data_IF_342493699054
#
_entry.id   IF_342493699054
#
_cell.length_a   1.000
_cell.length_b   1.000
_cell.length_c   1.000
_cell.angle_alpha   90.00
_cell.angle_beta   90.00
_cell.angle_gamma   90.00
#
_symmetry.space_group_name_H-M   'P 1'
#
loop_
_entity.id
_entity.type
_entity.pdbx_description
1 polymer ?
#
# COMPACT_ATOMS: atom_id res chain seq x y z
N UNK A 1 -14.11 25.94 -9.14
CA UNK A 1 -14.05 25.95 -7.46
C UNK A 1 -12.76 25.57 -6.94
N UNK A 2 -12.30 26.10 -5.90
CA UNK A 2 -10.45 25.46 -5.61
C UNK A 2 -11.22 24.74 -3.52
N UNK A 3 -10.42 24.40 -3.21
CA UNK A 3 -9.99 23.48 -1.58
C UNK A 3 -9.44 24.95 -0.78
N UNK A 4 -10.17 24.73 0.15
CA UNK A 4 -9.61 25.97 0.88
C UNK A 4 -8.51 26.03 1.90
N UNK A 5 -7.53 25.02 1.68
CA UNK A 5 -6.56 24.43 2.34
C UNK A 5 -5.55 24.70 1.85
N UNK A 6 -5.73 23.79 -0.18
CA UNK A 6 -4.55 23.91 -0.86
C UNK A 6 -4.44 24.84 -1.81
N UNK A 7 -5.25 25.47 -2.33
CA UNK A 7 -5.91 26.31 -3.35
C UNK A 7 -5.84 25.53 -4.75
N UNK A 8 -6.05 24.38 -4.78
CA UNK A 8 -6.08 23.33 -6.08
C UNK A 8 -7.48 23.36 -6.27
N UNK A 9 -7.64 23.41 -7.84
CA UNK A 9 -9.07 23.18 -8.25
C UNK A 9 -9.52 21.62 -7.74
N UNK A 10 -10.62 21.44 -7.78
CA UNK A 10 -11.07 20.58 -7.84
C UNK A 10 -11.43 19.54 -8.80
N UNK A 11 -11.13 17.75 -8.49
CA UNK A 11 -10.80 17.15 -9.87
C UNK A 11 -11.46 15.67 -9.49
N UNK A 12 -11.46 14.97 -10.05
CA UNK A 12 -12.07 13.94 -10.25
C UNK A 12 -11.12 12.49 -9.86
N UNK A 13 -9.65 13.13 -9.67
CA UNK A 13 -9.09 11.48 -9.42
C UNK A 13 -8.05 12.50 -8.10
N UNK A 14 -7.65 13.54 -7.87
CA UNK A 14 -6.76 13.60 -6.93
C UNK A 14 -7.30 15.03 -5.80
N UNK A 15 -7.54 15.89 -6.09
CA UNK A 15 -8.13 16.44 -5.51
C UNK A 15 -9.95 16.84 -5.27
N UNK A 16 -10.75 15.45 -5.11
CA UNK A 16 -12.20 15.10 -4.84
C UNK A 16 -12.63 16.00 -3.78
N UNK A 17 -13.30 16.63 -4.33
CA UNK A 17 -14.52 17.37 -3.22
C UNK A 17 -14.97 16.56 -1.67
N UNK A 18 -14.35 16.85 -0.76
CA UNK A 18 -14.99 16.20 0.23
C UNK A 18 -15.64 16.92 1.20
N UNK A 19 -17.43 16.88 1.72
CA UNK A 19 -18.08 17.36 2.66
C UNK A 19 -17.79 16.66 4.11
N UNK A 20 -17.62 17.92 4.74
CA UNK A 20 -17.42 17.27 6.30
C UNK A 20 -18.85 17.69 7.08
N UNK A 21 -18.83 17.00 8.24
CA UNK A 21 -20.25 17.22 9.03
C UNK A 21 -20.95 18.45 9.42
N UNK A 22 -19.78 19.38 9.14
CA UNK A 22 -20.32 20.99 9.35
C UNK A 22 -20.58 21.37 8.43
N UNK A 23 -20.50 20.74 6.85
CA UNK A 23 -20.78 21.86 5.76
C UNK A 23 -19.68 21.83 4.88
N UNK A 24 -18.40 22.49 5.84
CA UNK A 24 -17.53 22.51 4.85
C UNK A 24 -16.79 21.51 3.52
N UNK A 25 -16.42 21.79 2.52
CA UNK A 25 -15.81 20.74 1.69
C UNK A 25 -14.43 21.61 1.29
N UNK A 26 -13.83 20.20 1.34
CA UNK A 26 -12.00 20.56 0.97
C UNK A 26 -11.41 19.32 0.31
N UNK A 27 -10.31 19.50 -0.42
CA UNK A 27 -10.10 17.74 -1.32
C UNK A 27 -9.97 16.60 -0.03
N UNK A 28 -10.05 15.47 -0.61
CA UNK A 28 -9.56 14.18 -0.15
C UNK A 28 -7.97 14.49 0.79
N UNK A 29 -7.55 14.58 0.15
CA UNK A 29 -6.06 14.58 0.40
C UNK A 29 -5.52 15.92 1.67
N UNK A 30 -6.48 16.87 1.48
CA UNK A 30 -6.57 18.07 2.82
C UNK A 30 -6.85 17.47 4.35
N UNK A 31 -7.91 16.54 3.76
CA UNK A 31 -8.58 16.17 4.80
C UNK A 31 -7.82 14.95 5.73
N UNK A 32 -7.04 14.26 4.55
CA UNK A 32 -6.07 13.07 5.62
C UNK A 32 -5.26 14.10 6.11
N UNK A 33 -4.52 15.14 5.51
CA UNK A 33 -3.49 15.79 5.83
C UNK A 33 -4.07 16.42 7.54
N UNK A 34 -4.93 16.68 7.45
CA UNK A 34 -5.81 17.07 8.40
C UNK A 34 -5.48 16.16 9.73
N UNK A 35 -6.15 14.87 9.63
CA UNK A 35 -6.28 13.71 10.54
C UNK A 35 -5.32 13.28 10.68
N UNK A 36 -4.35 13.39 9.65
CA UNK A 36 -2.55 12.10 10.22
C UNK A 36 -2.14 13.55 10.98
N UNK A 37 -2.36 14.91 11.00
CA UNK A 37 -1.53 15.98 12.12
C UNK A 37 -0.02 16.22 10.83
N UNK A 38 -0.24 16.03 10.02
CA UNK A 38 1.09 16.34 8.63
C UNK A 38 0.68 18.05 8.36
N UNK A 39 -0.91 19.14 8.44
CA UNK A 39 -0.49 20.19 8.43
C UNK A 39 0.01 20.76 9.72
N UNK A 40 1.12 21.54 9.38
CA UNK A 40 1.54 22.13 10.16
C UNK A 40 1.18 23.88 9.84
N UNK A 41 -0.36 23.99 10.82
CA UNK A 41 -0.63 24.72 11.50
C UNK A 41 -0.38 25.48 12.80
N UNK A 42 0.31 25.64 12.69
CA UNK A 42 1.68 26.25 13.68
C UNK A 42 1.17 27.42 14.38
N UNK A 43 -0.29 27.47 14.40
CA UNK A 43 -1.37 28.50 15.86
C UNK A 43 -2.00 27.54 16.18
N UNK A 44 -2.43 26.55 16.44
CA UNK A 44 -3.15 25.32 16.95
C UNK A 44 -3.02 25.36 18.35
N UNK A 45 -2.50 25.82 19.38
CA UNK A 45 -2.60 25.46 21.10
C UNK A 45 -3.83 25.11 21.09
N UNK A 46 -3.80 23.51 21.24
CA UNK A 46 -4.68 23.29 22.03
C UNK A 46 -4.91 21.81 22.04
N UNK A 47 -4.61 20.82 23.30
CA UNK A 47 -4.44 19.58 23.68
C UNK A 47 -5.69 18.25 23.36
N UNK A 48 -6.31 18.77 22.62
CA UNK A 48 -7.29 18.08 21.89
C UNK A 48 -7.27 17.23 21.14
N UNK A 49 -7.12 16.05 21.09
CA UNK A 49 -7.02 14.89 20.26
C UNK A 49 -8.40 15.02 19.11
N UNK A 50 -8.80 15.91 19.18
CA UNK A 50 -10.35 16.10 18.37
C UNK A 50 -10.11 16.53 17.28
N UNK A 51 -10.70 15.75 16.01
CA UNK A 51 -10.67 16.50 14.82
C UNK A 51 -11.53 17.49 14.59
N UNK A 52 -11.06 18.82 14.44
CA UNK A 52 -11.46 19.48 13.98
C UNK A 52 -11.71 20.51 12.65
N UNK A 53 -12.77 20.76 12.13
CA UNK A 53 -12.93 21.59 11.27
C UNK A 53 -11.97 22.80 10.90
N UNK A 54 -11.08 22.90 9.99
CA UNK A 54 -10.18 24.47 9.75
C UNK A 54 -10.95 25.37 9.18
N UNK A 55 -12.21 25.31 9.19
CA UNK A 55 -12.89 26.83 8.65
C UNK A 55 -13.64 27.40 10.22
N UNK A 56 -14.49 26.54 10.86
CA UNK A 56 -15.16 26.56 11.73
C UNK A 56 -14.99 25.40 13.13
N UNK A 57 -13.69 25.11 13.31
CA UNK A 57 -13.62 24.55 14.12
C UNK A 57 -14.13 23.45 14.87
N UNK A 58 -15.48 23.31 14.41
CA UNK A 58 -16.21 21.89 15.02
C UNK A 58 -15.77 20.59 14.44
N UNK A 59 -16.12 19.85 15.66
CA UNK A 59 -15.57 18.36 15.74
C UNK A 59 -15.96 17.33 13.97
N UNK A 60 -15.10 17.05 13.56
CA UNK A 60 -16.14 15.81 12.26
C UNK A 60 -15.26 14.22 12.47
N UNK A 61 -16.18 13.36 12.30
CA UNK A 61 -16.41 11.99 11.83
C UNK A 61 -15.56 11.59 10.96
N UNK A 62 -14.67 10.25 11.09
CA UNK A 62 -13.96 10.01 10.21
C UNK A 62 -14.66 9.67 8.87
N UNK A 63 -15.81 9.64 8.93
CA UNK A 63 -16.70 9.21 7.55
C UNK A 63 -16.68 10.38 6.66
N UNK A 64 -16.00 10.12 5.64
CA UNK A 64 -15.96 11.33 4.17
C UNK A 64 -17.03 10.71 3.53
N UNK A 65 -17.62 11.81 2.76
CA UNK A 65 -18.53 12.00 1.66
C UNK A 65 -17.91 12.41 0.90
N UNK A 66 -17.60 12.12 -0.68
CA UNK A 66 -17.42 13.06 -1.51
C UNK A 66 -18.81 14.26 -2.10
N UNK A 67 -18.36 15.42 -2.21
CA UNK A 67 -19.56 16.24 -2.60
C UNK A 67 -20.20 16.03 -3.47
N UNK A 68 -20.90 15.27 -4.36
CA UNK A 68 -21.31 14.75 -5.02
C UNK A 68 -22.07 16.00 -6.15
N UNK A 69 -22.79 17.03 -5.38
CA UNK A 69 -23.36 18.06 -6.06
C UNK A 69 -22.15 18.95 -6.12
N UNK A 70 -21.35 19.18 -5.65
CA UNK A 70 -19.82 20.33 -6.44
C UNK A 70 -19.46 19.25 -7.40
N UNK A 71 -19.60 17.49 -7.05
CA UNK A 71 -18.78 17.25 -8.68
C UNK A 71 -19.81 17.19 -9.71
N UNK A 72 -20.84 17.29 -9.58
CA UNK A 72 -22.06 17.20 -10.97
C UNK A 72 -21.83 18.36 -10.88
N UNK A 73 -21.73 20.17 -10.34
CA UNK A 73 -21.91 21.11 -10.66
C UNK A 73 -20.52 21.51 -11.79
N UNK A 74 -19.60 20.55 -11.41
CA UNK A 74 -18.29 20.92 -12.21
C UNK A 74 -18.40 20.00 -13.44
N UNK A 75 -19.36 19.42 -13.84
CA UNK A 75 -19.22 17.85 -14.77
C UNK A 75 -18.22 17.28 -14.22
N UNK A 76 -17.87 16.61 -13.81
CA UNK A 76 -16.57 15.57 -12.83
C UNK A 76 -17.31 13.85 -12.45
N UNK A 77 -18.44 13.93 -12.42
CA UNK A 77 -19.22 13.26 -11.68
C UNK A 77 -18.92 12.22 -12.90
N UNK A 78 -18.41 10.39 -12.42
CA UNK A 78 -18.21 10.09 -13.31
C UNK A 78 -19.43 8.49 -14.27
N UNK A 79 -20.43 9.47 -13.54
CA UNK A 79 -21.88 8.70 -13.91
C UNK A 79 -22.12 9.41 -15.44
N UNK A 80 -22.07 7.68 -16.23
CA UNK A 80 -22.51 7.97 -17.34
C UNK A 80 -24.25 8.05 -17.39
N UNK A 81 -24.70 9.12 -18.62
CA UNK A 81 -25.89 9.42 -18.54
C UNK A 81 -27.24 8.42 -18.95
N UNK A 82 -26.52 6.84 -18.99
CA UNK A 82 -27.04 5.89 -19.78
C UNK A 82 -27.68 5.12 -18.21
N UNK A 83 -29.07 5.36 -17.46
CA UNK A 83 -30.07 4.88 -16.69
C UNK A 83 -30.65 3.85 -17.56
N UNK A 84 -30.45 2.33 -18.03
CA UNK A 84 -31.41 1.82 -17.91
C UNK A 84 -30.75 0.35 -16.92
N UNK A 85 -31.12 0.08 -16.00
CA UNK A 85 -31.01 -1.27 -15.22
C UNK A 85 -31.47 -2.66 -15.75
N UNK A 86 -31.14 -3.94 -16.60
CA UNK A 86 -32.00 -4.64 -16.37
C UNK A 86 -30.63 -5.98 -15.45
N UNK A 87 -31.21 -6.29 -14.15
CA UNK A 87 -30.61 -7.48 -13.43
C UNK A 87 -29.74 -8.37 -14.37
N UNK A 88 -28.48 -8.26 -13.68
CA UNK A 88 -27.28 -9.10 -13.24
C UNK A 88 -27.46 -10.49 -13.01
N UNK A 89 -28.30 -10.99 -12.57
CA UNK A 89 -28.75 -12.21 -11.91
C UNK A 89 -29.05 -12.97 -13.17
N UNK A 90 -29.54 -12.79 -14.09
CA UNK A 90 -29.76 -14.38 -15.57
C UNK A 90 -29.40 -14.54 -15.85
N UNK A 91 -28.20 -13.68 -16.69
CA UNK A 91 -27.22 -14.45 -17.40
C UNK A 91 -26.06 -15.09 -17.19
N UNK A 92 -25.60 -15.53 -15.69
CA UNK A 92 -24.72 -16.29 -15.58
C UNK A 92 -25.02 -17.43 -15.46
N UNK A 93 -26.94 -18.07 -15.27
CA UNK A 93 -27.81 -19.29 -14.99
C UNK A 93 -27.35 -20.03 -16.64
N UNK A 94 -27.21 -19.29 -17.67
CA UNK A 94 -27.90 -20.29 -18.64
C UNK A 94 -26.10 -20.30 -19.47
N UNK A 95 -25.31 -19.96 -18.79
CA UNK A 95 -23.85 -20.27 -19.71
C UNK A 95 -23.15 -21.81 -18.60
N UNK A 96 -23.85 -21.83 -17.35
CA UNK A 96 -23.58 -23.35 -16.63
C UNK A 96 -24.48 -24.13 -17.17
N UNK A 97 -25.54 -24.27 -17.85
CA UNK A 97 -26.79 -25.37 -17.71
C UNK A 97 -26.24 -26.00 -19.11
N UNK A 98 -25.16 -25.21 -19.69
CA UNK A 98 -25.09 -25.65 -21.44
C UNK A 98 -24.03 -26.86 -21.33
N UNK A 99 -22.82 -26.59 -19.90
CA UNK A 99 -21.59 -27.23 -20.03
C UNK A 99 -21.94 -28.54 -19.35
N UNK A 100 -22.85 -28.89 -18.40
CA UNK A 100 -23.38 -29.82 -17.55
C UNK A 100 -23.59 -31.23 -18.21
N UNK A 101 -24.25 -31.16 -19.58
CA UNK A 101 -24.48 -31.97 -20.35
C UNK A 101 -23.36 -33.25 -21.11
N UNK A 102 -21.96 -32.78 -21.20
CA UNK A 102 -21.14 -33.49 -22.17
C UNK A 102 -20.18 -33.88 -21.88
N UNK A 103 -19.96 -34.54 -20.34
CA UNK A 103 -18.80 -34.73 -19.78
C UNK A 103 -18.93 -36.10 -19.03
N UNK A 104 -18.57 -37.43 -19.55
CA UNK A 104 -18.83 -38.89 -18.72
C UNK A 104 -18.54 -38.25 -17.23
N UNK A 105 -19.03 -39.34 -16.60
CA UNK A 105 -18.56 -38.56 -15.16
C UNK A 105 -17.03 -38.90 -14.38
N UNK A 106 -16.61 -37.88 -14.04
CA UNK A 106 -15.79 -38.20 -13.38
C UNK A 106 -14.89 -38.98 -12.21
N UNK A 107 -16.01 -39.65 -11.60
CA UNK A 107 -16.14 -40.69 -10.66
C UNK A 107 -15.45 -42.45 -11.17
N UNK A 108 -15.67 -42.54 -12.97
CA UNK A 108 -15.62 -43.60 -13.11
C UNK A 108 -13.39 -43.89 -13.14
N UNK A 109 -13.01 -42.53 -13.35
CA UNK A 109 -11.32 -42.89 -13.30
C UNK A 109 -10.58 -42.91 -11.94
N UNK A 110 -11.38 -42.56 -10.92
CA UNK A 110 -11.19 -42.80 -9.60
C UNK A 110 -12.02 -43.59 -8.45
N UNK A 111 -12.19 -44.62 -8.48
CA UNK A 111 -13.48 -45.08 -7.14
C UNK A 111 -12.98 -45.19 -6.15
N UNK A 112 -11.66 -45.21 -5.45
CA UNK A 112 -11.01 -44.76 -4.01
C UNK A 112 -11.40 -43.12 -3.72
N UNK A 113 -11.88 -42.40 -4.42
CA UNK A 113 -12.09 -40.87 -3.69
C UNK A 113 -13.71 -40.80 -3.05
N UNK A 114 -13.38 -40.32 -2.14
CA UNK A 114 -14.89 -39.83 -0.97
C UNK A 114 -16.00 -38.85 -1.84
N UNK A 115 -16.70 -38.67 -2.39
CA UNK A 115 -17.51 -37.93 -3.43
C UNK A 115 -16.66 -36.50 -2.26
N UNK A 116 -17.32 -36.63 -1.07
CA UNK A 116 -16.85 -35.43 0.42
C UNK A 116 -15.27 -35.19 -0.21
N UNK A 117 -14.00 -35.76 -0.17
CA UNK A 117 -13.16 -34.98 -0.64
C UNK A 117 -12.76 -34.60 -2.45
N UNK A 118 -13.79 -35.15 -3.01
CA UNK A 118 -13.96 -34.75 -4.15
C UNK A 118 -14.82 -33.24 -4.63
N UNK A 119 -15.86 -33.48 -3.20
CA UNK A 119 -16.07 -31.95 -2.97
C UNK A 119 -15.36 -30.83 -2.37
N UNK A 120 -14.31 -31.03 -1.48
CA UNK A 120 -13.33 -30.22 -0.71
C UNK A 120 -12.08 -30.01 -1.71
N UNK A 121 -12.01 -30.86 -2.43
CA UNK A 121 -10.75 -30.13 -3.68
C UNK A 121 -11.59 -29.37 -4.49
N UNK A 122 -12.41 -29.70 -5.12
CA UNK A 122 -13.15 -29.08 -6.29
C UNK A 122 -13.76 -27.76 -5.72
N UNK A 123 -14.70 -27.53 -4.41
CA UNK A 123 -14.14 -26.18 -3.24
C UNK A 123 -13.11 -25.38 -2.98
N UNK A 124 -12.01 -26.11 -2.64
CA UNK A 124 -11.01 -25.34 -2.42
C UNK A 124 -10.35 -24.48 -3.54
N UNK A 125 -10.05 -25.61 -4.79
CA UNK A 125 -9.92 -24.94 -6.50
C UNK A 125 -10.90 -24.31 -6.55
N UNK A 126 -12.01 -23.55 -6.64
CA UNK A 126 -12.86 -22.91 -6.96
C UNK A 126 -13.07 -21.87 -5.55
N UNK A 127 -12.77 -21.91 -5.23
CA UNK A 127 -12.80 -21.00 -3.81
C UNK A 127 -11.72 -20.39 -4.44
N UNK A 128 -9.66 -20.99 -4.33
CA UNK A 128 -9.01 -19.98 -4.98
C UNK A 128 -9.03 -19.47 -6.26
N UNK A 129 -10.06 -20.13 -7.00
CA UNK A 129 -9.92 -19.44 -8.47
C UNK A 129 -11.05 -17.83 -7.92
N UNK A 130 -12.09 -17.72 -7.36
CA UNK A 130 -12.54 -16.68 -6.78
C UNK A 130 -11.68 -15.42 -6.05
N UNK A 131 -10.94 -16.25 -4.83
CA UNK A 131 -10.10 -15.37 -4.32
C UNK A 131 -8.74 -14.53 -4.47
N UNK A 132 -8.47 -15.14 -6.41
CA UNK A 132 -7.47 -14.30 -6.92
C UNK A 132 -7.28 -13.44 -7.72
N UNK A 133 -8.92 -12.70 -7.65
CA UNK A 133 -9.03 -11.41 -8.45
C UNK A 133 -7.36 -10.45 -8.34
N UNK A 134 -6.85 -10.57 -9.24
CA UNK A 134 -5.32 -9.56 -9.37
C UNK A 134 -5.74 -8.03 -9.51
N UNK A 135 -5.63 -7.74 -8.29
CA UNK A 135 -6.20 -5.85 -8.46
C UNK A 135 -5.21 -5.12 -8.28
N UNK A 136 -5.56 -3.75 -8.98
CA UNK A 136 -4.16 -2.81 -9.42
C UNK A 136 -4.57 -1.80 -7.64
N UNK A 137 -3.77 -0.98 -7.65
CA UNK A 137 -3.17 -0.14 -6.48
C UNK A 137 -4.89 0.88 -5.78
N UNK A 138 -5.82 0.48 -7.28
CA UNK A 138 -7.23 1.22 -7.07
C UNK A 138 -7.91 0.60 -6.64
N UNK A 139 -7.96 -0.80 -6.73
CA UNK A 139 -8.78 -1.85 -6.22
C UNK A 139 -9.63 -2.14 -7.54
N UNK A 140 -9.22 -2.01 -8.60
CA UNK A 140 -9.76 -2.78 -10.31
C UNK A 140 -8.69 -3.87 -10.72
N UNK A 141 -9.42 -4.96 -10.74
CA UNK A 141 -9.06 -5.94 -11.40
C UNK A 141 -8.42 -5.89 -12.66
N UNK A 142 -7.30 -6.80 -12.61
CA UNK A 142 -6.18 -6.87 -14.11
C UNK A 142 -6.82 -7.97 -14.57
N UNK A 143 -6.88 -7.57 -16.32
CA UNK A 143 -6.62 -8.77 -17.38
C UNK A 143 -5.88 -8.84 -17.92
N UNK A 144 -5.44 -10.29 -18.26
CA UNK A 144 -4.42 -10.51 -19.25
C UNK A 144 -4.43 -10.15 -20.40
N UNK A 145 -3.58 -9.50 -21.20
CA UNK A 145 -4.07 -9.04 -22.26
C UNK A 145 -2.48 -9.75 -23.08
N UNK A 146 -2.47 -10.24 -24.55
CA UNK A 146 -1.48 -10.70 -25.44
C UNK A 146 -1.14 -10.17 -26.06
N UNK A 147 -1.63 -8.47 -26.14
CA UNK A 147 -1.42 -7.65 -27.13
C UNK A 147 -1.44 -6.47 -27.00
N UNK A 148 -0.77 -5.56 -26.04
CA UNK A 148 -0.89 -3.74 -25.82
C UNK A 148 -0.69 -3.02 -26.50
N UNK A 149 -0.38 -3.53 -27.36
CA UNK A 149 0.25 -2.74 -28.86
C UNK A 149 -1.40 -2.28 -29.95
N UNK A 150 -1.59 -3.91 -29.94
CA UNK A 150 -3.07 -3.73 -30.55
C UNK A 150 -4.26 -3.19 -29.45
N UNK A 151 -4.05 -2.96 -28.61
CA UNK A 151 -5.56 -2.10 -27.94
C UNK A 151 -5.20 -0.60 -27.53
N UNK A 152 -3.79 -0.62 -27.58
CA UNK A 152 -3.43 0.82 -27.51
C UNK A 152 -2.82 1.40 -28.78
N UNK A 153 -3.61 2.14 -29.74
CA UNK A 153 -2.96 2.45 -30.80
C UNK A 153 -2.48 3.39 -31.37
N UNK A 154 -1.34 3.49 -29.81
CA UNK A 154 -0.60 4.82 -30.01
C UNK A 154 1.29 3.94 -30.16
N UNK A 155 1.71 3.90 -31.10
CA UNK A 155 3.24 3.69 -31.01
C UNK A 155 4.07 4.01 -30.17
N UNK A 156 3.61 5.06 -29.45
CA UNK A 156 4.73 6.32 -28.36
C UNK A 156 4.67 5.41 -26.81
N UNK A 157 3.99 4.17 -26.82
CA UNK A 157 3.92 3.88 -25.34
C UNK A 157 4.83 2.63 -24.97
N UNK A 158 6.17 2.82 -24.26
CA UNK A 158 6.89 2.28 -23.90
C UNK A 158 6.22 1.44 -22.48
N UNK A 159 5.43 0.79 -22.55
CA UNK A 159 4.63 -0.45 -21.30
C UNK A 159 5.95 -1.18 -20.67
N UNK A 160 6.08 -0.38 -19.62
CA UNK A 160 6.91 -1.19 -18.46
C UNK A 160 6.04 -0.99 -17.37
N UNK A 161 6.61 -2.65 -17.24
CA UNK A 161 6.06 -3.08 -15.68
C UNK A 161 5.72 -2.36 -14.37
N UNK A 162 4.91 -1.99 -13.64
CA UNK A 162 4.90 -1.00 -12.79
C UNK A 162 5.88 -1.42 -11.32
N UNK A 163 5.67 -2.82 -11.22
CA UNK A 163 6.72 -3.64 -10.64
C UNK A 163 8.32 -3.66 -10.56
N UNK A 164 8.94 -4.65 -11.69
CA UNK A 164 9.95 -4.23 -12.42
C UNK A 164 10.70 -3.09 -12.73
N UNK A 165 9.97 -2.57 -13.55
CA UNK A 165 10.70 -1.18 -14.39
C UNK A 165 11.19 -1.82 -15.78
N UNK A 166 11.30 -3.22 -15.93
CA UNK A 166 11.78 -3.64 -17.01
C UNK A 166 10.35 -3.31 -18.31
N UNK A 167 10.98 -3.15 -19.66
CA UNK A 167 9.66 -3.36 -20.61
C UNK A 167 8.85 -4.63 -21.35
N UNK A 168 8.35 -4.77 -21.35
CA UNK A 168 7.11 -5.91 -21.56
C UNK A 168 6.15 -5.83 -22.72
N UNK A 169 6.10 -6.83 -23.14
CA UNK A 169 5.22 -6.84 -25.16
C UNK A 169 3.90 -7.10 -23.90
N UNK A 170 4.24 -8.47 -23.49
CA UNK A 170 3.05 -9.17 -22.57
C UNK A 170 2.44 -8.64 -20.87
N UNK A 171 1.76 -9.30 -20.21
CA UNK A 171 1.30 -9.01 -18.78
C UNK A 171 -0.15 -9.16 -18.66
N UNK A 172 -0.17 -8.50 -17.56
CA UNK A 172 -1.50 -8.20 -16.82
C UNK A 172 -2.04 -7.03 -16.50
N UNK A 173 -3.09 -6.36 -17.25
CA UNK A 173 -3.32 -4.76 -17.35
C UNK A 173 -4.49 -3.67 -16.64
N UNK A 174 -4.63 -3.04 -15.90
CA UNK A 174 -5.84 -2.70 -15.37
C UNK A 174 -6.10 -1.08 -16.89
N UNK A 175 -6.85 -1.35 -17.57
CA UNK A 175 -7.16 -0.52 -18.28
C UNK A 175 -7.66 0.97 -17.53
N UNK A 176 -8.63 1.04 -16.78
CA UNK A 176 -8.65 2.67 -16.09
C UNK A 176 -7.92 2.97 -15.47
N UNK A 177 -6.55 2.23 -14.84
CA UNK A 177 -5.20 2.67 -14.07
C UNK A 177 -4.43 2.66 -15.30
N UNK A 178 -4.44 2.26 -16.17
CA UNK A 178 -3.04 1.93 -17.09
C UNK A 178 -1.92 1.27 -16.51
N UNK A 179 -2.34 0.68 -15.31
CA UNK A 179 -1.46 -0.20 -14.41
C UNK A 179 -0.69 -1.56 -15.44
N UNK A 180 0.42 -1.40 -15.28
CA UNK A 180 1.01 -2.99 -16.01
C UNK A 180 1.49 -3.64 -15.35
N UNK A 181 1.55 -5.08 -15.03
CA UNK A 181 2.67 -5.75 -14.60
C UNK A 181 2.94 -7.06 -15.51
N UNK A 182 3.82 -7.51 -15.29
CA UNK A 182 4.77 -8.51 -15.60
C UNK A 182 4.31 -10.31 -15.23
N UNK A 183 4.71 -11.27 -15.80
CA UNK A 183 3.89 -12.50 -15.29
C UNK A 183 4.52 -12.83 -14.29
N UNK A 184 5.65 -12.30 -14.09
CA UNK A 184 6.45 -13.05 -13.29
C UNK A 184 6.20 -12.20 -11.50
N UNK A 185 5.76 -10.63 -11.95
CA UNK A 185 5.77 -9.62 -11.38
C UNK A 185 4.36 -10.24 -10.39
N UNK A 186 3.24 -11.02 -11.61
CA UNK A 186 1.81 -10.99 -11.03
C UNK A 186 1.85 -13.09 -10.07
N UNK A 187 2.85 -13.54 -10.50
CA UNK A 187 3.60 -14.86 -9.71
C UNK A 187 3.74 -13.94 -8.19
N UNK A 188 4.95 -13.26 -7.71
CA UNK A 188 5.39 -12.97 -6.94
C UNK A 188 4.11 -11.97 -6.08
N UNK A 189 3.39 -11.61 -6.97
CA UNK A 189 2.22 -10.72 -5.78
C UNK A 189 1.33 -11.78 -5.52
N UNK A 190 0.65 -12.79 -6.37
CA UNK A 190 -0.11 -14.16 -5.86
C UNK A 190 0.94 -15.09 -4.79
N UNK A 191 2.12 -15.65 -5.14
CA UNK A 191 2.71 -16.12 -3.92
C UNK A 191 3.04 -16.01 -2.47
N UNK A 192 3.33 -13.97 -2.27
CA UNK A 192 3.17 -13.43 -1.17
C UNK A 192 2.45 -12.81 -0.62
N UNK A 193 2.56 -12.64 0.61
CA UNK A 193 1.98 -11.91 1.98
C UNK A 193 2.10 -10.40 1.93
N UNK A 194 1.40 -9.95 2.09
CA UNK A 194 1.35 -7.75 2.12
C UNK A 194 1.21 -7.98 3.56
N UNK A 195 2.40 -6.95 4.03
CA UNK A 195 2.70 -7.07 5.58
C UNK A 195 1.54 -5.47 5.98
N UNK A 196 0.44 -6.17 6.52
CA UNK A 196 -0.18 -5.16 6.88
C UNK A 196 -0.41 -4.36 8.47
N UNK A 197 0.85 -3.93 8.42
CA UNK A 197 1.13 -3.47 9.84
C UNK A 197 1.62 -1.68 9.26
N UNK A 198 1.25 -0.33 9.61
CA UNK A 198 0.91 0.60 8.96
C UNK A 198 2.66 1.29 9.16
N UNK A 199 3.01 0.76 10.32
CA UNK A 199 4.43 1.03 10.45
C UNK A 199 5.40 0.59 9.37
N UNK A 200 5.38 -0.86 9.12
CA UNK A 200 6.14 -1.36 7.85
C UNK A 200 5.87 -1.30 6.24
N UNK A 201 5.88 0.08 5.87
CA UNK A 201 5.75 0.44 4.65
C UNK A 201 6.95 0.92 3.87
N UNK A 202 7.54 0.79 2.82
CA UNK A 202 8.16 1.85 2.03
C UNK A 202 8.37 3.25 2.02
N UNK A 203 9.67 4.24 1.76
CA UNK A 203 9.88 5.45 1.95
C UNK A 203 8.49 6.03 1.10
N UNK A 204 8.31 5.67 0.39
CA UNK A 204 6.83 6.16 -0.57
C UNK A 204 5.32 5.66 -0.19
N UNK A 205 5.47 4.75 1.30
CA UNK A 205 4.01 4.63 1.85
C UNK A 205 3.66 3.82 0.93
N UNK A 206 3.84 2.35 -0.14
CA UNK A 206 3.64 1.59 -0.70
C UNK A 206 3.90 0.53 0.26
N UNK A 207 2.71 -0.42 0.12
CA UNK A 207 2.54 -1.15 1.65
C UNK A 207 3.84 -2.58 0.42
N UNK A 208 4.65 -3.25 1.67
CA UNK A 208 5.57 -4.22 1.24
C UNK A 208 4.83 -5.52 1.42
N UNK A 209 6.04 -6.66 0.45
CA UNK A 209 5.53 -8.15 0.66
C UNK A 209 6.66 -9.01 1.09
N UNK A 210 6.24 -9.83 2.07
CA UNK A 210 7.28 -10.73 2.56
C UNK A 210 7.80 -11.80 1.73
N UNK A 211 9.14 -11.92 0.96
CA UNK A 211 9.31 -12.68 0.52
C UNK A 211 10.64 -13.50 0.73
N UNK A 212 10.60 -15.06 0.46
CA UNK A 212 11.48 -15.84 1.10
C UNK A 212 12.86 -15.77 0.95
N UNK A 213 13.30 -15.24 -0.76
CA UNK A 213 14.31 -15.54 -1.70
C UNK A 213 14.12 -14.52 -2.81
N UNK A 214 14.22 -13.05 -1.62
CA UNK A 214 15.16 -11.71 -2.17
C UNK A 214 16.38 -11.29 -2.87
N UNK A 215 16.74 -12.58 -2.72
CA UNK A 215 18.34 -12.80 -3.88
C UNK A 215 18.40 -12.86 -4.76
N UNK A 216 16.91 -14.12 -5.29
CA UNK A 216 16.75 -14.61 -6.92
C UNK A 216 16.26 -13.37 -7.12
N UNK A 217 15.17 -12.37 -6.79
CA UNK A 217 14.81 -11.35 -7.53
C UNK A 217 15.49 -10.26 -7.95
N UNK A 218 16.58 -10.14 -6.81
CA UNK A 218 17.67 -8.79 -6.93
C UNK A 218 18.77 -9.52 -8.22
N UNK A 219 19.14 -10.36 -8.12
CA UNK A 219 19.81 -11.32 -9.10
C UNK A 219 19.37 -11.21 -10.74
N UNK A 220 17.99 -11.61 -10.53
CA UNK A 220 17.46 -11.40 -12.19
C UNK A 220 17.72 -10.15 -12.39
N UNK A 221 17.47 -8.82 -11.64
CA UNK A 221 17.31 -7.57 -12.09
C UNK A 221 18.47 -6.96 -12.04
N UNK A 222 19.96 -7.57 -11.85
CA UNK A 222 21.39 -7.23 -11.59
C UNK A 222 21.90 -6.00 -11.00
N UNK A 223 21.03 -6.59 -9.61
CA UNK A 223 21.21 -5.78 -8.77
C UNK A 223 22.45 -6.12 -7.69
N UNK A 224 23.00 -7.22 -7.54
CA UNK A 224 24.15 -8.31 -7.39
C UNK A 224 24.46 -9.28 -7.37
N UNK A 225 25.53 -9.86 -6.57
CA UNK A 225 25.80 -11.24 -6.22
C UNK A 225 25.36 -12.37 -5.77
N UNK A 226 23.85 -12.39 -5.86
CA UNK A 226 22.99 -13.31 -5.26
C UNK A 226 23.44 -12.81 -3.24
N UNK A 227 23.40 -11.74 -2.75
CA UNK A 227 22.23 -11.71 -1.77
C UNK A 227 21.75 -9.67 -1.92
N UNK A 228 20.81 -9.29 -0.69
CA UNK A 228 20.42 -8.03 -0.77
C UNK A 228 20.99 -7.07 0.26
N UNK A 229 20.84 -5.98 0.07
CA UNK A 229 20.63 -4.68 1.16
C UNK A 229 20.07 -4.26 1.56
N UNK A 230 20.03 -4.75 2.65
CA UNK A 230 18.74 -4.32 3.74
C UNK A 230 19.13 -2.60 3.85
N UNK A 231 17.85 -2.05 3.07
CA UNK A 231 17.65 -0.60 3.33
C UNK A 231 17.99 -0.26 4.83
N UNK A 232 17.24 -0.57 5.69
CA UNK A 232 17.54 -0.81 7.07
C UNK A 232 18.59 -0.69 8.08
N UNK A 233 18.80 -1.75 7.99
CA UNK A 233 20.32 -1.70 8.66
C UNK A 233 21.47 -1.78 7.90
N UNK A 234 21.63 -1.55 6.31
CA UNK A 234 22.21 -1.12 5.28
C UNK A 234 23.64 -2.86 5.68
N UNK A 235 23.38 -4.03 6.67
CA UNK A 235 23.91 -4.99 6.19
C UNK A 235 23.42 -5.94 5.22
N UNK A 236 24.50 -6.71 4.27
CA UNK A 236 24.17 -7.48 3.25
C UNK A 236 23.61 -9.11 3.38
N UNK A 237 22.49 -9.40 3.31
CA UNK A 237 21.45 -10.38 4.02
C UNK A 237 21.18 -11.38 2.67
N UNK A 238 20.47 -12.54 3.12
CA UNK A 238 19.77 -13.87 1.70
C UNK A 238 19.03 -14.06 2.95
N UNK A 239 18.11 -14.74 2.16
CA UNK A 239 16.20 -14.96 2.41
C UNK A 239 15.44 -13.80 2.54
N UNK A 240 14.94 -14.22 3.73
CA UNK A 240 13.54 -13.17 4.34
C UNK A 240 13.42 -11.78 4.17
N UNK A 241 12.67 -11.09 3.07
CA UNK A 241 13.15 -9.62 2.77
C UNK A 241 11.88 -9.22 2.66
N UNK A 242 10.92 -8.10 3.36
CA UNK A 242 9.85 -7.35 3.00
C UNK A 242 10.46 -6.54 1.85
N UNK A 243 10.14 -6.67 1.15
CA UNK A 243 10.12 -6.00 -0.60
C UNK A 243 8.66 -5.09 -1.27
N UNK A 244 9.20 -3.85 -1.50
CA UNK A 244 8.53 -3.07 -2.38
C UNK A 244 9.44 -3.05 -3.61
N UNK A 245 9.25 -3.76 -4.63
CA UNK A 245 9.66 -4.28 -5.94
C UNK A 245 9.61 -2.24 -6.84
N UNK A 246 8.74 -1.59 -6.12
CA UNK A 246 8.10 -0.90 -7.63
C UNK A 246 9.37 0.85 -6.84
N UNK A 247 9.77 0.75 -5.17
CA UNK A 247 10.29 1.30 -4.95
C UNK A 247 12.02 0.86 -4.92
N UNK A 248 12.04 -0.31 -4.91
CA UNK A 248 13.29 -0.80 -4.88
C UNK A 248 13.76 -0.43 -3.72
N UNK A 249 12.83 -1.70 -2.58
CA UNK A 249 13.03 -1.20 -1.07
C UNK A 249 12.79 -2.95 -0.66
N UNK A 250 14.23 -2.91 0.13
CA UNK A 250 14.58 -4.42 1.06
C UNK A 250 14.59 -3.85 2.72
N UNK A 251 13.71 -4.51 3.17
CA UNK A 251 13.69 -5.13 4.45
C UNK A 251 14.28 -6.35 5.02
N UNK A 252 15.10 -6.58 5.58
CA UNK A 252 15.31 -7.51 6.25
C UNK A 252 14.39 -8.32 7.00
N UNK A 253 14.14 -9.38 7.38
CA UNK A 253 13.10 -9.79 8.58
C UNK A 253 13.55 -9.57 9.52
N UNK A 254 14.71 -9.53 9.73
CA UNK A 254 15.16 -8.77 11.83
C UNK A 254 14.52 -7.70 11.72
N UNK A 255 14.55 -6.68 10.82
CA UNK A 255 14.22 -5.05 10.84
C UNK A 255 12.68 -5.01 10.68
N UNK A 256 12.35 -6.05 10.08
CA UNK A 256 10.86 -6.11 9.63
C UNK A 256 10.02 -6.27 11.14
N UNK A 257 10.40 -7.58 12.02
CA UNK A 257 10.11 -7.86 13.12
C UNK A 257 9.99 -6.54 14.10
N UNK A 258 11.66 -6.10 14.16
CA UNK A 258 11.74 -5.15 15.32
C UNK A 258 10.81 -3.88 14.69
N UNK A 259 10.27 -3.30 13.47
CA UNK A 259 9.82 -2.41 13.53
C UNK A 259 8.18 -2.43 13.64
N UNK A 260 7.54 -3.80 13.04
CA UNK A 260 6.18 -3.85 13.91
C UNK A 260 6.58 -4.30 15.53
N UNK A 261 7.59 -4.54 16.30
CA UNK A 261 7.74 -4.28 17.75
C UNK A 261 7.65 -2.88 17.90
N UNK A 262 8.29 -1.87 17.54
CA UNK A 262 8.90 -0.39 17.95
C UNK A 262 7.60 0.33 17.92
N UNK A 263 7.05 0.61 16.39
CA UNK A 263 6.02 1.55 16.28
C UNK A 263 4.52 1.42 17.52
N UNK A 264 4.07 0.40 17.52
CA UNK A 264 3.01 0.25 18.67
C UNK A 264 3.64 1.32 19.77
N UNK A 265 4.84 1.58 20.03
CA UNK A 265 5.32 1.65 21.35
C UNK A 265 6.26 2.65 21.08
N UNK A 266 6.15 3.66 19.98
CA UNK A 266 6.72 4.73 19.97
C UNK A 266 6.79 6.11 20.58
N UNK A 267 5.56 5.94 21.21
CA UNK A 267 5.20 7.16 22.53
C UNK A 267 5.71 7.42 23.52
N UNK A 268 6.70 5.79 24.09
CA UNK A 268 7.41 5.97 25.16
C UNK A 268 8.56 5.95 24.83
N UNK A 269 9.56 6.21 23.50
CA UNK A 269 10.95 6.17 22.85
C UNK A 269 10.41 8.26 22.46
N UNK A 270 11.76 8.40 23.65
CA UNK A 270 12.48 10.31 23.68
C UNK A 270 13.64 10.16 23.22
N UNK A 271 14.19 11.16 22.59
CA UNK A 271 15.34 12.18 22.39
C UNK A 271 15.93 11.82 23.67
N UNK A 272 17.33 12.46 23.33
CA UNK A 272 18.34 12.90 24.51
C UNK A 272 17.59 14.23 25.52
N UNK A 273 16.30 14.89 25.34
CA UNK A 273 16.11 15.76 26.08
C UNK A 273 14.95 15.57 26.72
N UNK A 274 14.10 14.30 26.59
CA UNK A 274 12.95 13.97 26.96
C UNK A 274 11.81 14.20 25.97
N UNK A 275 12.54 14.75 24.64
CA UNK A 275 10.89 14.84 23.95
C UNK A 275 10.11 13.36 23.19
N UNK A 276 9.24 13.23 22.94
CA UNK A 276 8.65 12.28 22.54
C UNK A 276 9.37 12.36 20.69
N UNK A 277 9.20 10.79 20.74
CA UNK A 277 9.80 10.49 18.86
C UNK A 277 8.52 10.37 18.44
N UNK A 278 8.54 10.37 17.00
CA UNK A 278 7.47 9.61 15.79
C UNK A 278 7.98 9.02 14.93
N UNK A 279 7.42 7.96 14.62
CA UNK A 279 7.76 7.41 13.13
C UNK A 279 7.57 7.66 12.08
N UNK A 280 8.73 7.88 11.31
CA UNK A 280 8.73 9.36 10.03
C UNK A 280 8.89 8.00 9.05
N UNK A 281 7.81 6.72 8.30
CA UNK A 281 8.48 5.86 6.88
C UNK A 281 9.07 6.73 5.86
N UNK A 282 8.53 7.79 5.62
CA UNK A 282 8.31 8.56 4.47
C UNK A 282 9.67 9.91 4.85
N UNK A 283 11.03 10.36 4.65
CA UNK A 283 11.85 11.25 4.95
C UNK A 283 11.83 11.70 3.55
N UNK A 284 11.65 11.89 2.63
CA UNK A 284 11.85 12.30 1.15
C UNK A 284 10.81 13.40 1.13
N UNK A 285 9.68 13.57 1.81
CA UNK A 285 8.71 14.83 2.05
C UNK A 285 9.30 15.61 2.67
N UNK A 286 10.12 15.47 3.80
CA UNK A 286 10.59 16.33 5.29
C UNK A 286 11.65 17.18 4.91
N UNK A 287 13.14 16.17 3.72
CA UNK A 287 14.41 16.62 4.07
C UNK A 287 15.17 16.18 2.72
N UNK A 288 14.39 16.17 1.96
CA UNK A 288 15.29 16.14 0.61
C UNK A 288 16.62 15.46 0.31
N UNK A 289 16.20 14.15 0.83
CA UNK A 289 16.87 12.50 0.13
C UNK A 289 17.07 11.41 1.37
N UNK A 290 18.01 12.17 2.25
CA UNK A 290 18.65 11.08 3.50
C UNK A 290 18.26 11.41 4.75
N UNK A 291 18.95 10.94 5.92
CA UNK A 291 18.55 11.02 7.13
C UNK A 291 20.17 10.48 7.79
N UNK A 292 20.38 10.79 8.96
CA UNK A 292 21.40 10.53 9.71
C UNK A 292 20.68 10.13 10.88
N UNK A 293 21.35 8.87 11.41
CA UNK A 293 20.40 8.35 13.25
C UNK A 293 21.65 9.03 14.01
N UNK A 294 21.37 10.31 15.05
CA UNK A 294 22.03 10.53 15.57
C UNK A 294 22.54 9.71 16.95
N UNK A 295 22.29 8.38 16.80
CA UNK A 295 23.24 7.42 18.15
C UNK A 295 24.00 6.84 17.15
N UNK A 296 23.87 6.39 16.04
CA UNK A 296 25.05 5.31 15.35
C UNK A 296 25.99 6.29 14.49
N UNK A 297 25.47 7.14 13.86
CA UNK A 297 26.03 8.19 12.89
C UNK A 297 25.77 7.38 11.28
N UNK A 298 25.46 6.41 10.95
CA UNK A 298 25.06 5.91 10.00
C UNK A 298 23.67 7.14 9.15
N UNK A 299 24.01 6.73 7.79
CA UNK A 299 23.08 7.53 7.27
C UNK A 299 22.24 6.59 6.09
N UNK A 300 20.98 6.72 5.87
CA UNK A 300 19.93 6.40 5.41
C UNK A 300 19.56 6.89 4.29
N UNK A 301 19.02 6.13 3.15
CA UNK A 301 18.35 6.76 2.10
C UNK A 301 16.98 6.52 1.88
N UNK A 302 16.83 5.33 2.11
CA UNK A 302 15.76 4.58 1.81
C UNK A 302 14.28 3.82 2.97
N UNK A 303 15.00 4.37 3.69
CA UNK A 303 14.12 3.76 5.48
C UNK A 303 13.43 5.00 6.39
N UNK A 304 12.95 4.44 6.71
CA UNK A 304 12.27 6.00 7.87
C UNK A 304 13.04 5.97 9.11
N UNK A 305 12.61 6.92 10.29
CA UNK A 305 13.65 7.42 11.14
C UNK A 305 12.16 6.84 12.10
N UNK A 306 12.84 7.46 13.78
CA UNK A 306 12.07 8.04 14.67
C UNK A 306 12.82 9.35 14.80
N UNK A 307 11.81 10.05 14.37
CA UNK A 307 12.40 11.90 14.42
C UNK A 307 12.08 12.46 15.80
N UNK A 308 12.15 13.42 16.38
CA UNK A 308 11.70 14.39 17.37
C UNK A 308 11.65 15.60 16.27
N UNK A 309 10.68 16.29 16.04
CA UNK A 309 10.13 17.22 15.32
C UNK A 309 10.83 18.66 16.17
N UNK A 310 10.91 18.50 17.44
CA UNK A 310 11.79 19.73 17.91
C UNK A 310 13.21 19.75 18.18
N UNK A 311 14.13 18.57 18.67
CA UNK A 311 15.67 18.52 18.54
C UNK A 311 15.91 18.63 17.28
N UNK A 312 15.11 18.04 16.12
CA UNK A 312 15.26 17.22 14.85
C UNK A 312 16.12 16.13 14.95
N UNK A 313 16.06 15.87 16.58
CA UNK A 313 16.98 13.90 16.23
C UNK A 313 15.95 13.25 16.00
N UNK A 314 17.28 12.30 15.08
CA UNK A 314 17.48 11.41 14.30
C UNK A 314 17.75 9.97 14.79
N UNK A 315 16.53 8.88 14.97
CA UNK A 315 17.11 7.39 15.42
C UNK A 315 16.85 6.64 14.40
N UNK A 316 17.71 5.38 13.98
CA UNK A 316 17.24 4.19 13.06
C UNK A 316 16.84 3.62 13.92
N UNK A 317 15.63 2.40 13.33
CA UNK A 317 15.13 1.67 13.83
C UNK A 317 16.06 0.71 14.89
N UNK A 318 17.70 0.23 14.57
CA UNK A 318 18.17 -0.80 15.45
C UNK A 318 18.59 0.01 16.46
N UNK A 319 18.69 1.26 16.67
CA UNK A 319 19.00 2.31 17.67
C UNK A 319 17.77 2.57 18.84
N UNK A 320 16.77 2.65 18.02
CA UNK A 320 15.34 2.58 18.70
C UNK A 320 14.82 1.28 19.49
N UNK A 321 14.99 -0.03 18.94
CA UNK A 321 15.26 -1.17 19.30
C UNK A 321 15.99 -1.60 20.73
N UNK A 322 17.34 -1.27 20.51
CA UNK A 322 18.42 -0.97 21.95
C UNK A 322 17.77 -0.15 23.12
N UNK A 323 17.35 1.26 22.65
CA UNK A 323 17.08 1.71 24.01
C UNK A 323 15.65 1.23 24.53
N UNK A 324 14.69 0.51 23.53
CA UNK A 324 13.53 0.28 24.09
C UNK A 324 13.82 -1.19 24.78
N UNK A 325 14.93 -1.84 24.74
CA UNK A 325 15.62 -2.61 25.78
C UNK A 325 15.80 -2.26 26.96
N UNK A 326 16.46 -1.15 26.82
CA UNK A 326 17.40 -0.60 28.34
C UNK A 326 16.09 0.17 28.86
N UNK A 327 15.15 0.83 28.44
CA UNK A 327 14.03 1.20 29.51
C UNK A 327 13.31 0.10 29.59
N UNK A 328 12.93 -1.43 29.33
CA UNK A 328 12.01 -2.52 30.03
C UNK A 328 13.24 -2.95 30.41
N UNK A 329 14.58 -3.00 30.77
CA UNK A 329 15.48 -3.63 31.74
C UNK A 329 15.25 -2.86 33.20
N UNK A 330 15.19 -1.45 32.91
CA UNK A 330 15.01 -0.98 34.16
C UNK A 330 13.76 -1.12 35.12
N UNK A 331 13.04 -1.04 34.00
CA UNK A 331 11.20 -1.59 34.90
C UNK A 331 10.96 -2.93 35.48
N UNK A 332 12.04 -3.88 35.60
CA UNK A 332 12.16 -5.13 36.14
C UNK A 332 13.61 -5.43 37.08
N UNK A 333 14.14 -4.20 37.73
CA UNK A 333 14.87 -4.60 38.83
C UNK A 333 15.22 -5.76 39.40
N UNK A 334 15.22 -6.92 39.35
CA UNK A 334 15.57 -8.02 40.19
C UNK A 334 15.31 -8.24 42.02
#
# INVERSE_FOLDING_TARGET
>A
MECGICSHNYDARYHIPTLLDCGHTFCNKCIEDVIIGDLKVEDLLFQSQEKLCPVDHRPFSTRFTPNYELLTSLSLCPISSDAHAPDFHQKHRTVFQRQASNRAPFAELYPSIDRRQIAEIFNFSVQKVIENELKCTNGHNLNRSENFLAEYQSNEFNFKCRQCKRDKTLGWFCKPCIYIICDECKEWITETDTIENPGVVCIRRHKVRMTPNAQVYNLKIGRGSGNFNCDTCLERRIGWSAQCRECNFDMCESCTENLKKIVPLVGNLQCLRNHPLVWIPDFSTIRNKDYGCDVCKRRFKKSGSFNCGLCKFDVCITCADRRLSEVRGTLNPR
#
